data_IF_177779333786
#
_entry.id   IF_177779333786
#
_cell.length_a   1.000
_cell.length_b   1.000
_cell.length_c   1.000
_cell.angle_alpha   90.00
_cell.angle_beta   90.00
_cell.angle_gamma   90.00
#
_symmetry.space_group_name_H-M   'P 1'
#
loop_
_entity.id
_entity.type
_entity.pdbx_description
1 polymer ?
#
# COMPACT_ATOMS: atom_id res chain seq x y z
N UNK A 1 -2.73 -35.21 3.44
CA UNK A 1 -2.89 -34.50 2.76
C UNK A 1 -2.80 -32.37 3.60
N UNK A 2 -1.78 -31.78 3.11
CA UNK A 2 -1.66 -30.34 3.50
C UNK A 2 -2.19 -29.87 5.10
N UNK A 3 -2.07 -30.15 5.86
CA UNK A 3 -2.25 -30.01 6.78
C UNK A 3 -0.60 -28.68 7.55
N UNK A 4 -1.52 -27.55 7.53
CA UNK A 4 -0.89 -26.58 8.41
C UNK A 4 0.59 -26.03 7.57
N UNK A 5 0.77 -25.12 6.24
CA UNK A 5 1.16 -23.95 5.96
C UNK A 5 0.78 -23.18 6.81
N UNK A 6 1.02 -23.08 7.76
CA UNK A 6 1.00 -21.33 8.60
C UNK A 6 2.52 -21.10 8.35
N UNK A 7 2.61 -20.17 7.38
CA UNK A 7 3.98 -19.44 6.52
C UNK A 7 4.93 -19.22 7.92
N UNK A 8 5.78 -19.79 7.79
CA UNK A 8 7.16 -19.57 8.73
C UNK A 8 7.17 -18.56 8.49
N UNK A 9 7.51 -17.19 9.78
CA UNK A 9 7.41 -16.06 10.02
C UNK A 9 9.24 -15.84 9.72
N UNK A 10 9.45 -14.43 8.86
CA UNK A 10 11.09 -14.31 8.74
C UNK A 10 12.07 -14.38 9.45
N UNK A 11 11.77 -14.35 10.76
CA UNK A 11 12.63 -14.43 12.11
C UNK A 11 13.03 -15.90 12.39
N UNK A 12 11.84 -16.83 12.11
CA UNK A 12 12.33 -18.06 12.19
C UNK A 12 13.09 -18.95 10.96
N UNK A 13 12.82 -18.07 10.12
CA UNK A 13 13.58 -18.28 8.57
C UNK A 13 15.02 -18.32 8.66
N UNK A 14 15.60 -17.25 9.45
CA UNK A 14 17.11 -16.24 9.86
C UNK A 14 17.65 -17.17 10.68
N UNK A 15 16.06 -17.42 11.47
CA UNK A 15 17.07 -18.33 13.12
C UNK A 15 17.56 -20.04 12.72
N UNK A 16 16.82 -20.71 11.31
CA UNK A 16 17.08 -21.61 11.05
C UNK A 16 18.83 -21.61 9.88
N UNK A 17 18.87 -20.53 9.22
CA UNK A 17 19.87 -20.06 8.75
C UNK A 17 20.89 -20.06 9.24
N UNK A 18 21.10 -19.02 10.70
CA UNK A 18 22.10 -19.18 11.76
C UNK A 18 22.76 -20.25 12.42
N UNK A 19 21.63 -21.25 12.66
CA UNK A 19 22.02 -22.54 12.97
C UNK A 19 22.11 -23.55 12.66
N UNK A 20 22.20 -23.49 11.42
CA UNK A 20 23.08 -24.13 10.31
C UNK A 20 24.00 -23.89 9.73
N UNK A 21 24.65 -22.56 10.18
CA UNK A 21 25.90 -22.17 9.48
C UNK A 21 26.94 -22.17 10.71
N UNK A 22 26.85 -22.74 12.10
CA UNK A 22 27.66 -23.30 13.24
C UNK A 22 28.52 -24.35 12.71
N UNK A 23 29.40 -24.39 13.46
CA UNK A 23 30.46 -25.48 13.01
C UNK A 23 30.08 -26.67 13.34
N UNK A 24 29.21 -26.84 14.28
CA UNK A 24 29.48 -28.37 15.43
C UNK A 24 28.10 -28.30 14.48
N UNK A 25 27.37 -27.80 13.65
CA UNK A 25 25.71 -27.92 13.53
C UNK A 25 25.31 -29.10 13.05
N UNK A 26 24.10 -30.18 13.54
CA UNK A 26 24.00 -30.96 12.79
C UNK A 26 22.67 -31.18 12.19
N UNK A 27 22.50 -30.72 10.58
CA UNK A 27 21.79 -30.08 9.75
C UNK A 27 21.00 -30.86 10.18
N UNK A 28 20.66 -32.30 9.82
CA UNK A 28 19.28 -33.37 10.06
C UNK A 28 18.91 -33.33 11.33
N UNK A 29 18.79 -32.62 12.48
CA UNK A 29 18.12 -32.85 13.85
C UNK A 29 17.52 -31.23 13.69
N UNK A 30 18.54 -30.72 12.91
CA UNK A 30 17.07 -28.87 12.58
C UNK A 30 17.01 -29.04 11.87
N UNK A 31 16.49 -29.70 10.63
CA UNK A 31 15.87 -29.39 9.80
C UNK A 31 14.07 -30.09 10.53
N UNK A 32 14.67 -31.38 11.46
CA UNK A 32 13.18 -32.04 11.63
C UNK A 32 12.70 -31.61 12.93
N UNK A 33 13.76 -30.37 13.72
CA UNK A 33 13.51 -29.56 14.71
C UNK A 33 12.44 -29.09 14.05
N UNK A 34 12.26 -27.94 12.82
CA UNK A 34 11.60 -26.91 12.35
C UNK A 34 10.82 -27.64 11.14
N UNK A 35 10.93 -29.15 11.25
CA UNK A 35 9.77 -29.52 10.06
C UNK A 35 10.02 -29.13 8.48
N UNK A 36 11.09 -28.94 8.03
CA UNK A 36 11.75 -28.82 6.74
C UNK A 36 12.44 -29.63 6.19
N UNK A 37 12.53 -29.44 4.71
CA UNK A 37 13.00 -29.95 3.65
C UNK A 37 14.26 -29.58 3.46
N UNK A 38 15.61 -30.13 3.11
CA UNK A 38 16.57 -29.48 2.28
C UNK A 38 16.55 -28.93 1.29
N UNK A 39 15.30 -28.95 0.66
CA UNK A 39 14.96 -27.98 -0.58
C UNK A 39 14.47 -27.06 0.06
N UNK A 40 13.96 -26.85 1.28
CA UNK A 40 13.57 -25.40 1.64
C UNK A 40 14.23 -24.68 2.31
N UNK A 41 15.62 -25.32 2.94
CA UNK A 41 16.75 -24.74 3.60
C UNK A 41 17.59 -24.17 2.30
N UNK A 42 17.21 -24.95 1.57
CA UNK A 42 18.22 -24.36 -0.23
C UNK A 42 17.86 -23.11 -0.18
N UNK A 43 16.48 -22.60 -0.20
CA UNK A 43 15.20 -21.52 -0.98
C UNK A 43 16.04 -20.50 0.60
N UNK A 44 15.59 -20.84 2.02
CA UNK A 44 15.67 -19.93 2.99
C UNK A 44 17.64 -19.74 2.82
N UNK A 45 18.22 -20.29 2.09
CA UNK A 45 19.69 -19.77 1.80
C UNK A 45 19.23 -18.32 0.54
N UNK A 46 19.27 -18.91 -0.20
CA UNK A 46 18.95 -17.68 -1.23
C UNK A 46 18.27 -17.15 -0.94
N UNK A 47 17.55 -16.80 -0.55
CA UNK A 47 16.69 -15.55 -0.31
C UNK A 47 17.28 -14.84 1.14
N UNK A 48 18.24 -15.00 1.65
CA UNK A 48 19.19 -14.76 2.72
C UNK A 48 20.09 -13.95 1.79
N UNK A 49 20.67 -14.73 0.98
CA UNK A 49 21.93 -14.49 0.23
C UNK A 49 21.24 -13.15 -0.41
N UNK A 50 20.49 -13.49 -1.48
CA UNK A 50 19.68 -12.02 -2.17
C UNK A 50 19.31 -10.63 -1.03
N UNK A 51 18.43 -11.19 -0.19
CA UNK A 51 18.37 -10.31 0.93
C UNK A 51 19.48 -9.29 1.55
N UNK A 52 20.23 -10.34 1.62
CA UNK A 52 21.70 -8.96 2.36
C UNK A 52 22.99 -8.67 1.07
N UNK A 53 22.24 -9.36 0.38
CA UNK A 53 22.86 -8.32 -1.19
C UNK A 53 22.52 -7.10 -1.69
N UNK A 54 21.17 -7.30 -2.18
CA UNK A 54 20.13 -6.01 -1.66
C UNK A 54 20.03 -5.21 -0.63
N UNK A 55 20.52 -5.55 0.91
CA UNK A 55 20.86 -4.55 1.42
C UNK A 55 22.10 -3.97 1.31
N UNK A 56 23.42 -4.79 1.93
CA UNK A 56 24.54 -4.04 1.56
C UNK A 56 24.75 -3.39 0.34
N UNK A 57 23.81 -3.69 -0.78
CA UNK A 57 24.05 -2.72 -1.80
C UNK A 57 23.27 -1.31 -1.40
N UNK A 58 22.11 -1.35 -1.21
CA UNK A 58 21.77 0.00 -0.86
C UNK A 58 22.77 0.61 0.69
N UNK A 59 23.19 -0.03 1.48
CA UNK A 59 24.25 0.61 2.19
C UNK A 59 25.44 0.69 1.82
N UNK A 60 26.01 0.23 0.93
CA UNK A 60 27.70 0.73 0.10
C UNK A 60 27.26 1.94 -0.43
N UNK A 61 25.86 2.08 -0.80
CA UNK A 61 25.80 3.50 -1.97
C UNK A 61 25.64 4.52 -0.88
N UNK A 62 25.58 4.46 0.34
CA UNK A 62 25.50 5.51 1.39
C UNK A 62 23.80 5.95 1.80
N UNK A 63 23.80 7.00 2.70
CA UNK A 63 22.13 7.43 2.28
C UNK A 63 21.71 8.08 1.24
N UNK A 64 21.62 6.97 0.37
CA UNK A 64 21.12 7.76 -0.77
C UNK A 64 19.86 7.54 -0.55
N UNK A 65 19.08 8.85 -0.18
CA UNK A 65 17.41 8.77 -0.03
C UNK A 65 16.77 8.22 -0.69
N UNK A 66 15.84 7.43 -0.14
CA UNK A 66 15.23 6.49 -0.73
C UNK A 66 15.17 6.12 -1.92
N UNK A 67 15.08 5.02 -1.96
CA UNK A 67 14.78 3.92 -3.78
C UNK A 67 14.26 5.14 -4.51
N UNK A 68 14.47 5.16 -5.48
CA UNK A 68 13.83 5.80 -6.61
C UNK A 68 12.00 5.80 -6.50
N UNK A 69 11.82 4.39 -6.16
CA UNK A 69 10.84 3.51 -5.94
C UNK A 69 10.10 4.45 -4.55
N UNK A 70 10.59 4.74 -3.40
CA UNK A 70 10.57 4.67 -2.25
C UNK A 70 9.64 6.36 -2.29
N UNK A 71 11.11 7.45 -3.17
CA UNK A 71 10.27 8.52 -3.12
C UNK A 71 8.96 9.13 -4.14
N UNK A 72 8.45 7.72 -5.57
CA UNK A 72 7.63 7.70 -6.09
C UNK A 72 6.09 7.03 -5.66
N UNK A 73 6.92 6.32 -4.42
CA UNK A 73 5.64 6.03 -3.11
C UNK A 73 5.25 7.37 -2.46
N UNK A 74 5.96 8.17 -2.03
CA UNK A 74 5.74 8.73 -1.19
C UNK A 74 4.97 10.34 -1.34
N UNK A 75 5.36 10.54 -3.32
CA UNK A 75 4.30 11.38 -4.29
C UNK A 75 3.22 10.84 -4.06
N UNK A 76 3.26 9.33 -4.83
CA UNK A 76 1.86 8.79 -5.09
C UNK A 76 0.98 9.04 -3.53
N UNK A 77 1.05 8.89 -2.84
CA UNK A 77 0.61 8.94 -1.75
C UNK A 77 0.32 10.24 -1.29
N UNK A 78 0.81 11.38 -1.56
CA UNK A 78 0.56 12.07 -1.56
C UNK A 78 -0.68 13.14 -2.35
N UNK A 79 -0.64 12.40 -3.84
CA UNK A 79 -1.46 12.98 -4.83
C UNK A 79 -2.90 12.55 -4.49
N UNK A 80 -3.03 11.10 -3.90
CA UNK A 80 -4.32 10.11 -3.69
C UNK A 80 -4.57 11.29 -2.49
N UNK A 81 -3.94 11.32 -1.22
CA UNK A 81 -4.65 12.38 -0.70
C UNK A 81 -5.16 13.88 -1.38
N UNK A 82 -4.24 14.11 -2.06
CA UNK A 82 -5.02 15.50 -2.05
C UNK A 82 -6.38 15.21 -3.20
N UNK A 83 -6.50 14.13 -4.45
CA UNK A 83 -7.58 13.65 -4.69
C UNK A 83 -8.67 12.91 -3.67
N UNK A 84 -8.75 12.80 -2.40
CA UNK A 84 -9.57 12.21 -1.52
C UNK A 84 -10.06 13.08 -0.80
N UNK A 85 -9.42 14.26 -0.90
CA UNK A 85 -10.03 15.53 -0.17
C UNK A 85 -10.59 16.34 -1.17
N UNK A 86 -9.89 16.29 -2.45
CA UNK A 86 -11.28 17.36 -3.37
C UNK A 86 -12.43 16.51 -3.80
N UNK A 87 -12.60 14.88 -3.80
CA UNK A 87 -13.68 14.64 -3.71
C UNK A 87 -14.58 14.55 -2.77
N UNK A 88 -13.76 14.75 -1.07
CA UNK A 88 -14.90 15.30 -0.18
C UNK A 88 -15.87 16.47 -0.06
N UNK A 89 -14.81 17.38 -0.98
CA UNK A 89 -15.46 19.18 -1.08
C UNK A 89 -16.70 19.21 -2.43
N UNK A 90 -16.21 17.85 -3.34
CA UNK A 90 -16.92 17.92 -4.05
C UNK A 90 -18.49 17.04 -3.79
N UNK A 91 -18.69 16.08 -3.09
CA UNK A 91 -19.57 15.58 -2.62
C UNK A 91 -19.90 16.55 -1.49
N UNK A 92 -19.16 17.06 -0.59
CA UNK A 92 -20.18 18.37 0.24
C UNK A 92 -21.15 19.21 -0.60
N UNK A 93 -20.44 19.92 -1.89
CA UNK A 93 -20.98 21.02 -2.61
C UNK A 93 -22.21 19.86 -3.63
N UNK A 94 -22.15 19.02 -4.17
CA UNK A 94 -22.93 18.12 -4.61
C UNK A 94 -24.32 18.02 -3.61
N UNK A 95 -23.98 17.23 -2.78
CA UNK A 95 -25.31 17.02 -1.84
C UNK A 95 -25.93 18.38 -1.51
N UNK A 96 -25.17 19.55 -1.31
CA UNK A 96 -25.93 21.07 -1.06
C UNK A 96 -26.81 21.33 -2.17
N UNK A 97 -26.46 21.20 -3.41
CA UNK A 97 -26.78 21.64 -4.75
C UNK A 97 -27.87 20.94 -5.21
N UNK A 98 -28.05 19.26 -4.55
CA UNK A 98 -29.04 18.38 -4.57
C UNK A 98 -30.11 18.49 -3.44
N UNK A 99 -29.47 19.27 -2.74
CA UNK A 99 -30.77 19.57 -1.41
C UNK A 99 -31.68 21.38 -1.89
N UNK A 100 -30.51 21.96 -2.58
CA UNK A 100 -31.29 23.10 -3.11
C UNK A 100 -32.57 23.14 -4.02
N UNK A 101 -32.31 21.83 -5.03
CA UNK A 101 -32.86 21.62 -6.21
C UNK A 101 -34.41 20.93 -5.53
N UNK A 102 -33.78 19.80 -4.61
CA UNK A 102 -35.04 19.30 -4.20
C UNK A 102 -35.98 20.57 -3.11
N UNK A 103 -35.24 21.05 -2.50
CA UNK A 103 -36.23 21.83 -1.74
C UNK A 103 -37.33 23.48 -2.93
N UNK A 104 -36.67 23.33 -4.09
CA UNK A 104 -36.98 23.78 -4.96
C UNK A 104 -36.54 25.29 -5.26
N UNK A 105 -35.06 25.41 -4.36
CA UNK A 105 -34.42 27.05 -5.09
C UNK A 105 -34.23 27.12 -6.53
N UNK A 106 -35.23 27.73 -6.99
CA UNK A 106 -34.80 28.24 -7.95
C UNK A 106 -34.03 29.53 -8.12
N UNK A 107 -32.90 29.59 -8.87
CA UNK A 107 -31.90 31.34 -9.20
C UNK A 107 -32.77 32.45 -9.25
N UNK A 108 -32.95 33.17 -8.08
CA UNK A 108 -33.47 34.35 -8.51
C UNK A 108 -33.41 35.12 -9.76
N UNK A 109 -32.41 35.29 -10.41
CA UNK A 109 -32.10 35.49 -11.49
C UNK A 109 -33.25 35.09 -13.25
N UNK A 110 -32.89 34.10 -12.58
CA UNK A 110 -34.43 33.43 -14.09
C UNK A 110 -36.25 33.95 -13.94
N UNK A 111 -36.06 34.27 -12.57
CA UNK A 111 -37.29 35.07 -12.18
C UNK A 111 -37.92 36.21 -12.92
N UNK A 112 -36.93 36.88 -12.69
CA UNK A 112 -36.57 38.31 -13.02
C UNK A 112 -36.96 38.96 -14.44
N UNK A 113 -36.94 37.91 -15.90
CA UNK A 113 -37.19 37.92 -16.79
C UNK A 113 -38.22 37.80 -17.42
N UNK A 114 -39.35 37.09 -16.54
CA UNK A 114 -41.14 36.81 -16.94
C UNK A 114 -41.79 38.25 -17.26
N UNK A 115 -41.64 39.36 -16.49
CA UNK A 115 -42.79 40.49 -16.46
C UNK A 115 -42.92 41.68 -17.40
N UNK A 116 -41.77 41.67 -18.36
CA UNK A 116 -42.34 42.21 -19.53
C UNK A 116 -42.81 42.09 -20.80
N UNK A 117 -43.51 41.39 -20.89
CA UNK A 117 -44.28 41.23 -22.12
C UNK A 117 -45.89 41.01 -21.61
N UNK A 118 -46.68 42.35 -21.87
CA UNK A 118 -48.11 42.25 -21.58
C UNK A 118 -48.74 43.67 -21.20
N UNK A 119 -48.91 44.59 -22.54
CA UNK A 119 -50.02 45.18 -22.26
C UNK A 119 -49.60 46.68 -22.86
N UNK A 120 -49.94 46.87 -24.11
CA UNK A 120 -50.16 48.19 -24.91
C UNK A 120 -50.97 47.67 -26.29
N UNK A 121 -52.57 47.34 -26.19
CA UNK A 121 -53.53 48.02 -27.27
C UNK A 121 -53.95 48.81 -26.89
#
# INVERSE_FOLDING_TARGET
>A
MDEGKKGMTAKRKLEVYVETRQKDANMGEILRRYGLHLNDLRRIEMLVEQAVLMTLKRSCRGPVAGSQEDREYAELVTELAQKENALAELTVEYTLLKKSERLGWRDPSIASASTAVGGRR
#
